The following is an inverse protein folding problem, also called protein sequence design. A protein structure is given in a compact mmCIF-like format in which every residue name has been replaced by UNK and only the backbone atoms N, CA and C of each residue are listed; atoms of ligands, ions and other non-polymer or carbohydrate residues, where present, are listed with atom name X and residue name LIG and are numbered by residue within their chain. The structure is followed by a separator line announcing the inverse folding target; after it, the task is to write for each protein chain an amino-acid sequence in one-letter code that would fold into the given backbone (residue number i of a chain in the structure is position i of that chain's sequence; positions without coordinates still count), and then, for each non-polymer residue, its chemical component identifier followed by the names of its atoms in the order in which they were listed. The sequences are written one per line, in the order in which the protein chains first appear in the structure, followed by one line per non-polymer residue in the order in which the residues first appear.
data_IF_549185295779
#
_entry.id   IF_549185295779
#
_cell.length_a   1.000
_cell.length_b   1.000
_cell.length_c   1.000
_cell.angle_alpha   90.00
_cell.angle_beta   90.00
_cell.angle_gamma   90.00
#
_symmetry.space_group_name_H-M   'P 1'
#
loop_
_entity.id
_entity.type
_entity.pdbx_description
1 polymer ?
#
# COMPACT_ATOMS: atom_id res chain seq x y z
N UNK A 1 8.79 -2.27 6.83
CA UNK A 1 9.06 -0.91 7.01
C UNK A 1 7.84 -0.03 6.81
N UNK A 2 6.87 -0.12 5.77
CA UNK A 2 5.38 0.11 5.59
C UNK A 2 4.70 0.07 7.22
N UNK A 3 4.79 -0.97 7.74
CA UNK A 3 4.07 -1.15 9.15
C UNK A 3 4.60 0.18 10.10
N UNK A 4 6.20 0.34 10.13
CA UNK A 4 6.24 1.17 10.67
C UNK A 4 5.40 3.02 10.04
N UNK A 5 5.29 3.31 9.52
CA UNK A 5 4.61 4.06 8.51
C UNK A 5 3.37 4.32 9.05
N UNK A 6 2.74 3.02 9.26
CA UNK A 6 1.24 3.16 9.45
C UNK A 6 1.01 2.94 10.77
N UNK A 7 2.23 2.34 11.46
CA UNK A 7 1.91 2.42 13.11
C UNK A 7 2.09 4.04 13.49
N UNK A 8 3.13 4.60 12.91
CA UNK A 8 3.97 5.92 13.25
C UNK A 8 2.43 7.13 13.09
N UNK A 9 1.62 6.43 12.09
CA UNK A 9 0.50 7.78 11.70
C UNK A 9 -0.84 7.34 12.06
N UNK A 10 -0.84 6.02 12.62
CA UNK A 10 -2.06 5.64 13.42
C UNK A 10 -1.72 5.93 15.15
N UNK A 11 -0.59 6.30 15.63
CA UNK A 11 -0.50 6.79 17.22
C UNK A 11 -0.71 8.16 17.12
N UNK A 12 -0.26 8.51 15.71
CA UNK A 12 -0.40 10.31 15.64
C UNK A 12 -1.85 10.73 15.75
N UNK A 13 -2.77 9.62 14.73
CA UNK A 13 -3.99 10.38 15.10
C UNK A 13 -4.87 9.66 16.07
N UNK A 14 -4.50 8.69 17.13
CA UNK A 14 -5.21 7.59 17.88
C UNK A 14 -5.98 7.46 16.97
N UNK A 15 -5.72 6.34 15.75
CA UNK A 15 -7.12 5.67 15.08
C UNK A 15 -6.21 4.31 14.55
N UNK A 16 -6.50 3.47 14.55
CA UNK A 16 -6.29 1.83 13.62
C UNK A 16 -6.58 1.93 12.74
N UNK A 17 -5.91 1.07 11.73
CA UNK A 17 -6.35 0.83 10.31
C UNK A 17 -6.68 -0.53 10.21
N UNK A 18 -7.85 -1.43 10.27
CA UNK A 18 -8.45 -2.49 10.53
C UNK A 18 -8.29 -3.40 9.27
N UNK A 19 -8.05 -2.56 8.08
CA UNK A 19 -7.87 -2.87 6.81
C UNK A 19 -6.71 -2.79 6.15
N UNK A 20 -5.81 -2.99 5.72
CA UNK A 20 -4.89 -2.74 4.16
C UNK A 20 -4.87 -3.14 2.91
N UNK A 21 -4.27 -2.63 2.10
CA UNK A 21 -4.30 -2.87 0.74
C UNK A 21 -2.99 -2.82 0.10
N UNK A 22 -2.40 -3.76 -0.67
CA UNK A 22 -0.80 -3.66 -1.23
C UNK A 22 -1.03 -3.92 -2.45
N UNK A 23 -0.43 -2.56 -3.13
CA UNK A 23 -0.29 -2.54 -4.51
C UNK A 23 1.29 -3.20 -4.91
N UNK A 24 1.50 -4.13 -5.28
CA UNK A 24 3.39 -4.28 -5.48
C UNK A 24 3.49 -5.04 -6.98
N UNK A 25 4.49 -5.57 -7.60
CA UNK A 25 5.00 -5.67 -8.28
C UNK A 25 5.94 -7.12 -8.09
N UNK A 26 6.27 -7.43 -6.56
CA UNK A 26 6.47 -8.35 -6.05
C UNK A 26 5.81 -9.24 -5.38
N UNK A 27 5.95 -10.31 -5.81
CA UNK A 27 5.19 -11.92 -5.57
C UNK A 27 5.61 -12.20 -4.07
N UNK A 28 6.97 -11.99 -3.60
CA UNK A 28 7.73 -12.89 -2.48
C UNK A 28 7.25 -11.82 -1.07
N UNK A 29 6.81 -10.39 -1.19
CA UNK A 29 6.15 -9.44 -0.36
C UNK A 29 4.84 -9.69 -0.10
N UNK A 30 3.91 -10.02 -1.24
CA UNK A 30 2.82 -11.07 -0.99
C UNK A 30 2.37 -11.99 0.30
N UNK A 31 3.99 -13.07 0.38
CA UNK A 31 3.65 -14.34 0.79
C UNK A 31 4.30 -13.76 2.36
N UNK A 32 5.30 -12.49 2.45
CA UNK A 32 4.97 -12.45 3.75
C UNK A 32 4.26 -11.56 4.69
N UNK A 33 3.41 -10.40 4.04
CA UNK A 33 2.74 -10.16 4.67
C UNK A 33 1.26 -10.95 4.60
N UNK A 34 0.95 -11.98 4.51
CA UNK A 34 0.26 -13.30 4.76
C UNK A 34 0.54 -14.15 5.97
N UNK A 35 1.85 -14.39 5.89
CA UNK A 35 2.39 -14.99 6.84
C UNK A 35 2.70 -13.82 8.19
N UNK A 36 2.68 -12.75 8.45
CA UNK A 36 2.50 -11.86 9.25
C UNK A 36 1.61 -11.32 10.11
N UNK A 37 0.35 -11.24 9.05
CA UNK A 37 -1.00 -11.21 9.28
C UNK A 37 -1.69 -12.75 9.43
N UNK A 38 -1.20 -14.20 9.57
CA UNK A 38 -1.65 -15.42 10.10
C UNK A 38 -1.11 -15.32 11.42
N UNK A 39 -2.23 -15.70 12.44
CA UNK A 39 -2.34 -15.96 13.58
C UNK A 39 -1.49 -17.31 14.28
N UNK A 40 -1.36 -18.49 13.24
CA UNK A 40 -0.86 -19.24 13.61
C UNK A 40 0.67 -19.67 13.32
N UNK A 41 1.05 -18.54 12.22
CA UNK A 41 2.40 -18.48 11.80
C UNK A 41 3.46 -17.91 13.06
N UNK A 42 4.34 -19.21 12.88
CA UNK A 42 5.72 -19.05 13.64
C UNK A 42 6.72 -18.16 13.02
N UNK A 43 6.54 -18.02 11.66
CA UNK A 43 8.16 -17.29 10.87
C UNK A 43 8.83 -16.35 12.09
N UNK A 44 9.85 -16.47 11.60
CA UNK A 44 10.93 -15.69 12.25
C UNK A 44 11.41 -14.50 11.74
N UNK A 45 10.99 -13.81 10.33
CA UNK A 45 11.93 -12.89 9.65
C UNK A 45 11.46 -11.41 9.83
N UNK A 46 10.15 -11.33 10.71
CA UNK A 46 10.18 -9.81 11.40
C UNK A 46 9.27 -9.69 12.75
N UNK A 47 9.56 -9.55 13.62
CA UNK A 47 8.49 -9.75 14.69
C UNK A 47 8.03 -8.43 14.84
N UNK A 48 8.31 -7.35 14.23
CA UNK A 48 7.68 -5.82 14.30
C UNK A 48 6.28 -6.14 13.53
N UNK A 49 7.19 -6.40 12.03
CA UNK A 49 5.24 -6.32 11.17
C UNK A 49 4.42 -7.48 11.63
N UNK A 50 4.79 -8.84 12.12
CA UNK A 50 3.82 -9.39 12.87
C UNK A 50 3.27 -8.93 14.08
N UNK A 51 4.02 -8.33 15.39
CA UNK A 51 3.12 -7.59 16.23
C UNK A 51 1.51 -6.83 15.86
N UNK A 52 2.33 -6.20 14.58
CA UNK A 52 1.40 -4.82 14.28
C UNK A 52 0.50 -5.42 12.79
N UNK A 53 0.89 -5.73 12.47
CA UNK A 53 -0.46 -6.83 10.76
C UNK A 53 -0.88 -8.12 11.69
N UNK A 54 -0.93 -8.22 12.80
CA UNK A 54 -1.29 -9.59 13.23
C UNK A 54 -2.76 -9.65 13.62
N UNK A 55 -3.88 -10.36 12.21
CA UNK A 55 -5.32 -10.19 13.03
C UNK A 55 -5.90 -8.82 11.75
N UNK A 56 -5.27 -8.33 11.49
CA UNK A 56 -5.43 -7.47 9.87
C UNK A 56 -6.50 -7.67 8.99
N UNK A 57 -7.45 -7.40 8.53
CA UNK A 57 -7.76 -7.58 7.21
C UNK A 57 -6.64 -7.29 5.61
N UNK A 58 -5.69 -8.07 5.24
CA UNK A 58 -4.77 -7.50 4.28
C UNK A 58 -5.18 -7.85 3.05
N UNK A 59 -5.60 -7.11 2.08
CA UNK A 59 -5.95 -7.01 0.52
C UNK A 59 -4.50 -6.69 0.31
N UNK A 60 -4.33 -7.13 -1.03
CA UNK A 60 -3.55 -7.11 -2.14
C UNK A 60 -3.57 -7.54 -3.52
N UNK A 61 -2.79 -6.66 -4.76
CA UNK A 61 -2.87 -6.64 -6.21
C UNK A 61 -1.73 -6.92 -6.00
N UNK A 62 -1.05 -8.11 -7.44
CA UNK A 62 0.58 -8.27 -7.72
C UNK A 62 0.41 -8.00 -9.12
N UNK A 63 0.95 -7.14 -9.38
CA UNK A 63 0.81 -6.94 -11.12
C UNK A 63 2.41 -6.83 -11.65
N UNK A 64 2.33 -7.50 -12.82
CA UNK A 64 3.89 -7.81 -13.53
C UNK A 64 4.51 -6.30 -14.15
N UNK A 65 5.13 -5.72 -13.65
CA UNK A 65 5.27 -4.57 -14.02
C UNK A 65 5.48 -4.43 -15.76
N UNK A 66 6.25 -5.81 -16.73
CA UNK A 66 6.34 -6.03 -17.60
C UNK A 66 5.19 -6.34 -18.51
N UNK A 67 3.97 -6.95 -18.09
CA UNK A 67 2.60 -6.70 -18.47
C UNK A 67 2.11 -5.83 -18.89
N UNK A 68 2.44 -4.53 -17.58
CA UNK A 68 1.88 -3.00 -17.79
C UNK A 68 1.65 -2.46 -18.88
N UNK A 69 2.99 -2.71 -19.25
CA UNK A 69 3.40 -2.02 -20.66
C UNK A 69 3.53 -2.72 -22.04
N UNK A 70 2.54 -3.79 -21.85
CA UNK A 70 2.73 -4.68 -22.90
C UNK A 70 1.94 -4.07 -23.90
N UNK A 71 1.40 -3.78 -24.60
CA UNK A 71 -0.21 -3.15 -25.54
C UNK A 71 -0.82 -4.39 -26.02
N UNK A 72 -0.16 -5.65 -25.92
CA UNK A 72 -0.93 -7.04 -26.10
C UNK A 72 -1.31 -7.84 -24.79
N UNK A 73 -0.99 -6.92 -23.68
CA UNK A 73 -1.44 -7.65 -22.20
C UNK A 73 -2.30 -6.51 -21.87
N UNK A 74 -2.97 -6.30 -21.93
CA UNK A 74 -4.11 -4.80 -21.54
C UNK A 74 -4.83 -5.12 -20.05
N UNK A 75 -4.55 -6.49 -19.74
CA UNK A 75 -5.01 -6.89 -18.48
C UNK A 75 -4.28 -5.92 -17.31
N UNK A 76 -2.87 -6.51 -17.37
CA UNK A 76 -1.74 -6.19 -16.45
C UNK A 76 -2.11 -4.12 -16.11
N UNK A 77 -2.44 -3.68 -17.31
CA UNK A 77 -2.69 -2.00 -17.16
C UNK A 77 -4.27 -1.80 -16.37
N UNK A 78 -5.35 -2.65 -16.69
CA UNK A 78 -6.56 -2.14 -16.41
C UNK A 78 -6.65 -2.63 -15.06
N UNK A 79 -5.60 -3.71 -14.73
CA UNK A 79 -5.82 -4.25 -12.86
C UNK A 79 -4.68 -2.90 -11.95
N UNK A 80 -3.77 -2.35 -12.32
CA UNK A 80 -3.73 -1.26 -12.10
C UNK A 80 -4.01 0.45 -11.95
N UNK A 81 -4.90 0.56 -12.84
CA UNK A 81 -5.72 1.64 -13.30
C UNK A 81 -7.26 1.10 -12.21
N UNK A 82 -7.69 -0.07 -11.61
CA UNK A 82 -8.92 0.01 -11.16
C UNK A 82 -8.36 -0.11 -9.57
N UNK A 83 -6.73 -0.33 -9.25
CA UNK A 83 -5.98 -0.65 -8.21
C UNK A 83 -5.93 0.90 -7.59
N UNK A 84 -5.14 1.76 -8.28
CA UNK A 84 -5.12 3.29 -8.46
C UNK A 84 -6.52 4.21 -8.09
N UNK A 85 -7.53 3.17 -8.74
CA UNK A 85 -8.92 4.05 -8.44
C UNK A 85 -9.52 3.69 -7.29
N UNK A 86 -9.16 2.61 -6.78
CA UNK A 86 -9.61 2.09 -5.22
C UNK A 86 -8.82 2.88 -4.18
N UNK A 87 -7.33 2.68 -4.40
CA UNK A 87 -6.49 3.58 -3.63
C UNK A 87 -6.98 4.93 -3.04
N UNK A 88 -7.26 6.14 -4.35
CA UNK A 88 -7.59 7.18 -4.61
C UNK A 88 -8.90 7.27 -4.00
N UNK A 89 -10.16 6.64 -4.05
CA UNK A 89 -11.34 6.93 -3.51
C UNK A 89 -11.54 6.30 -2.04
N UNK A 90 -10.76 5.22 -1.58
CA UNK A 90 -10.72 4.60 -0.19
C UNK A 90 -9.92 4.83 0.78
N UNK A 91 -8.87 5.02 0.58
CA UNK A 91 -7.84 4.48 0.98
C UNK A 91 -7.76 6.27 2.57
N UNK A 92 -7.26 5.72 3.45
CA UNK A 92 -7.37 6.67 4.82
C UNK A 92 -6.27 7.54 4.62
N UNK A 93 -4.86 6.44 4.46
CA UNK A 93 -3.92 6.75 4.64
C UNK A 93 -2.69 5.87 3.26
N UNK A 94 -1.89 6.67 2.39
CA UNK A 94 -1.51 5.65 1.37
C UNK A 94 0.20 6.04 1.77
N UNK A 95 1.18 4.33 1.80
CA UNK A 95 2.42 4.91 2.37
C UNK A 95 3.10 4.35 0.89
N UNK A 96 4.18 4.86 0.61
CA UNK A 96 4.69 3.96 -0.33
C UNK A 96 6.19 5.11 -1.37
N UNK A 97 6.95 4.70 -1.64
CA UNK A 97 8.49 5.30 -1.88
C UNK A 97 7.89 6.47 -2.87
N UNK A 98 8.60 7.22 -2.36
CA UNK A 98 8.69 8.66 -3.64
C UNK A 98 10.01 8.45 -4.58
N UNK A 99 10.25 8.01 -4.67
CA UNK A 99 11.44 7.36 -5.82
C UNK A 99 10.45 6.25 -7.16
N UNK A 100 9.82 6.14 -6.63
CA UNK A 100 8.53 5.19 -7.43
C UNK A 100 8.19 6.08 -8.16
N UNK A 101 7.70 5.99 -9.45
CA UNK A 101 7.28 6.84 -10.91
C UNK A 101 5.26 6.56 -10.06
N UNK A 102 5.20 5.24 -9.81
CA UNK A 102 3.73 4.83 -9.07
C UNK A 102 3.07 5.60 -7.88
N UNK A 103 3.98 5.80 -6.68
CA UNK A 103 4.27 6.73 -5.80
C UNK A 103 3.85 8.02 -6.03
N UNK A 104 4.95 8.91 -6.67
CA UNK A 104 4.94 10.02 -7.07
C UNK A 104 3.21 10.20 -7.71
N UNK A 105 3.43 9.27 -9.05
CA UNK A 105 1.95 10.04 -9.45
C UNK A 105 0.69 9.72 -8.63
N UNK A 106 0.56 9.01 -7.73
CA UNK A 106 -0.48 8.84 -6.56
C UNK A 106 -0.46 10.17 -5.47
N UNK A 107 0.62 10.64 -5.12
CA UNK A 107 1.05 11.73 -4.59
C UNK A 107 0.13 12.98 -4.78
N UNK A 108 0.81 13.10 -6.85
CA UNK A 108 0.28 14.30 -7.27
C UNK A 108 -1.30 14.19 -7.51
N UNK A 109 -1.88 13.43 -7.77
CA UNK A 109 -3.05 12.77 -8.13
C UNK A 109 -3.92 13.32 -6.44
N UNK A 110 -3.59 12.89 -6.00
CA UNK A 110 -4.37 13.25 -4.26
C UNK A 110 -4.11 14.58 -3.87
N UNK A 111 -2.66 15.36 -4.19
CA UNK A 111 -2.62 16.37 -3.63
C UNK A 111 -3.72 17.53 -5.02
N UNK A 112 -4.39 17.02 -5.72
CA UNK A 112 -4.77 18.17 -7.29
C UNK A 112 -6.09 17.36 -6.39
N UNK A 113 -6.62 16.40 -6.27
CA UNK A 113 -8.05 16.41 -5.74
C UNK A 113 -8.36 16.76 -4.08
N UNK A 114 -7.49 16.82 -3.59
CA UNK A 114 -7.77 17.42 -2.12
C UNK A 114 -7.91 19.22 -2.47
N UNK A 115 -6.87 19.89 -3.62
CA UNK A 115 -7.45 20.90 -4.09
C UNK A 115 -8.42 21.24 -4.86
N UNK A 116 -9.16 20.11 -5.20
CA UNK A 116 -10.04 20.63 -6.02
C UNK A 116 -11.65 20.41 -5.05
N UNK A 117 -11.82 19.92 -3.46
CA UNK A 117 -12.39 19.97 -2.70
C UNK A 117 -13.80 18.91 -2.65
N UNK A 118 -13.22 17.91 -3.44
CA UNK A 118 -13.69 16.23 -3.43
C UNK A 118 -13.19 16.06 -2.39
N UNK A 119 -14.65 15.51 -1.92
CA UNK A 119 -14.20 14.51 -0.50
C UNK A 119 -13.40 13.67 -0.34
N UNK A 120 -12.16 14.46 -0.28
CA UNK A 120 -10.75 13.05 -0.35
C UNK A 120 -10.76 13.20 1.13
N UNK A 121 -11.20 12.21 2.13
CA UNK A 121 -11.43 11.64 3.58
C UNK A 121 -9.28 11.21 3.59
N UNK A 122 -8.53 11.25 2.51
CA UNK A 122 -7.59 10.52 2.36
C UNK A 122 -6.66 11.46 2.83
N UNK A 123 -5.68 10.94 3.86
CA UNK A 123 -4.78 11.84 4.10
C UNK A 123 -4.07 11.12 3.77
N UNK A 124 -3.52 11.52 2.07
CA UNK A 124 -2.10 10.78 1.73
C UNK A 124 -0.63 11.26 2.78
N UNK A 125 0.14 10.29 2.66
CA UNK A 125 0.88 10.79 3.31
C UNK A 125 2.58 9.82 2.46
N UNK A 126 2.95 10.45 1.22
CA UNK A 126 4.09 9.34 0.78
C UNK A 126 5.53 10.06 1.25
N UNK A 127 5.84 9.18 2.44
CA UNK A 127 7.05 8.80 3.07
C UNK A 127 7.77 7.63 2.64
N UNK A 128 9.13 8.22 1.92
CA UNK A 128 10.02 7.17 1.97
C UNK A 128 10.09 5.77 2.45
N UNK A 129 9.78 4.68 2.13
CA UNK A 129 10.09 3.56 2.84
C UNK A 129 11.59 3.76 2.87
N UNK A 130 12.16 3.71 3.98
CA UNK A 130 13.75 3.35 3.89
C UNK A 130 14.10 2.18 2.68
N UNK A 131 15.52 2.25 2.39
CA UNK A 131 15.73 1.27 1.21
C UNK A 131 16.01 -0.61 1.89
N UNK A 132 15.94 -0.67 3.05
CA UNK A 132 16.16 -1.94 3.60
C UNK A 132 14.67 -3.07 3.66
N UNK A 133 14.36 -3.95 3.52
CA UNK A 133 13.59 -4.92 4.21
C UNK A 133 14.40 -5.39 5.51
#
# INVERSE_FOLDING_TARGET
MYVKGIVDEEQRRNQTFSSIFVMTDDVSVMKSLQDYANPRSKGIDEPYARQYLRGRQIMYNVFAPQACFDPFIRIGFEQFLVSLEFLVQYAKLIVGHSDSNVGRYLEELMYARHQLNVSVRTHSLVRDAPNSL
#
